data_IF_552388789688
#
_entry.id   IF_552388789688
#
_cell.length_a   1.000
_cell.length_b   1.000
_cell.length_c   1.000
_cell.angle_alpha   90.00
_cell.angle_beta   90.00
_cell.angle_gamma   90.00
#
_symmetry.space_group_name_H-M   'P 1'
#
loop_
_entity.id
_entity.type
_entity.pdbx_description
1 polymer ?
#
# COMPACT_ATOMS: atom_id res chain seq x y z
N UNK A 1 -2.74 3.72 -13.69
CA UNK A 1 -2.60 3.35 -11.86
C UNK A 1 -1.57 2.23 -12.08
N UNK A 2 -0.53 2.15 -11.49
CA UNK A 2 -0.09 0.74 -10.91
C UNK A 2 -0.44 0.82 -9.58
N UNK A 3 -0.96 -0.73 -8.69
CA UNK A 3 -1.53 -0.86 -7.63
C UNK A 3 -0.68 -2.08 -7.28
N UNK A 4 0.93 -1.89 -5.94
CA UNK A 4 1.05 -2.70 -5.44
C UNK A 4 0.64 -3.92 -4.38
N UNK A 5 0.30 -5.44 -4.35
CA UNK A 5 -0.48 -5.89 -4.02
C UNK A 5 0.30 -6.78 -2.84
N UNK A 6 0.56 -6.62 -1.90
CA UNK A 6 1.62 -7.17 -0.96
C UNK A 6 0.69 -8.63 -0.34
N UNK A 7 -0.15 -8.06 0.43
CA UNK A 7 -1.42 -9.40 0.61
C UNK A 7 -1.58 -10.76 0.42
N UNK A 8 -0.37 -11.26 -0.74
CA UNK A 8 -0.90 -12.54 -1.97
C UNK A 8 -1.07 -14.30 -0.85
N UNK A 9 -2.34 -14.12 -0.30
CA UNK A 9 -2.49 -15.77 0.76
C UNK A 9 -2.74 -16.57 0.23
N UNK A 10 -2.94 -17.08 -1.37
CA UNK A 10 -2.69 -18.03 -1.89
C UNK A 10 -1.79 -18.18 -3.25
N UNK A 11 -1.18 -18.45 -2.62
CA UNK A 11 0.02 -18.75 -3.72
C UNK A 11 -0.19 -19.71 -4.20
N UNK A 12 -0.34 -20.95 -3.60
CA UNK A 12 0.00 -22.08 -4.07
C UNK A 12 -1.11 -21.93 -5.82
N UNK A 13 -2.58 -21.95 -6.05
CA UNK A 13 -3.58 -21.33 -6.57
C UNK A 13 -2.70 -20.48 -7.83
N UNK A 14 -2.20 -19.52 -7.23
CA UNK A 14 -1.19 -18.57 -8.11
C UNK A 14 0.08 -19.18 -9.14
N UNK A 15 0.43 -19.90 -8.45
CA UNK A 15 1.26 -20.47 -9.13
C UNK A 15 1.19 -21.72 -10.03
N UNK A 16 -0.02 -22.23 -9.83
CA UNK A 16 -0.73 -23.24 -10.83
C UNK A 16 -0.71 -22.71 -12.03
N UNK A 17 -1.58 -21.42 -12.05
CA UNK A 17 -2.33 -20.53 -12.73
C UNK A 17 -0.95 -20.04 -13.82
N UNK A 18 -0.69 -19.60 -12.97
CA UNK A 18 0.86 -18.83 -13.57
C UNK A 18 1.81 -19.40 -13.94
N UNK A 19 1.61 -21.06 -14.02
CA UNK A 19 2.71 -21.66 -14.08
C UNK A 19 4.32 -21.55 -13.47
N UNK A 20 4.27 -20.90 -12.64
CA UNK A 20 5.81 -20.70 -11.49
C UNK A 20 6.17 -22.16 -10.64
N UNK A 21 7.35 -22.49 -10.84
CA UNK A 21 8.05 -23.92 -10.25
C UNK A 21 7.11 -23.01 -8.32
N UNK A 22 7.39 -24.67 -8.00
CA UNK A 22 6.85 -24.59 -6.45
C UNK A 22 8.06 -23.71 -5.55
N UNK A 23 9.26 -23.86 -5.80
CA UNK A 23 10.41 -23.18 -5.39
C UNK A 23 10.73 -21.62 -5.11
N UNK A 24 9.64 -21.28 -6.12
CA UNK A 24 9.82 -19.38 -6.38
C UNK A 24 8.23 -19.03 -5.18
N UNK A 25 9.07 -17.97 -4.27
CA UNK A 25 7.90 -17.13 -3.58
C UNK A 25 7.33 -15.94 -4.50
N UNK A 26 6.33 -15.65 -4.60
CA UNK A 26 5.56 -14.71 -4.85
C UNK A 26 5.71 -13.51 -3.75
N UNK A 27 6.41 -12.39 -4.18
CA UNK A 27 6.88 -11.52 -2.99
C UNK A 27 5.41 -10.52 -3.20
N UNK A 28 4.89 -10.05 -4.50
CA UNK A 28 4.00 -9.85 -4.78
C UNK A 28 3.26 -9.07 -6.38
N UNK A 29 2.59 -8.83 -6.26
CA UNK A 29 1.82 -8.67 -7.67
C UNK A 29 1.41 -7.12 -8.03
N UNK A 30 1.75 -6.89 -9.21
CA UNK A 30 1.13 -5.46 -9.67
C UNK A 30 0.28 -5.37 -10.90
N UNK A 31 -0.89 -4.43 -10.50
CA UNK A 31 -1.97 -4.43 -11.10
C UNK A 31 -2.12 -3.27 -11.58
N UNK A 32 -2.10 -3.65 -13.12
CA UNK A 32 -1.94 -2.52 -14.40
C UNK A 32 -3.35 -2.25 -14.22
N UNK A 33 -3.61 -0.56 -14.51
CA UNK A 33 -4.93 -0.25 -15.23
C UNK A 33 -5.41 1.27 -15.48
N UNK A 34 -6.14 1.45 -15.95
CA UNK A 34 -6.61 3.29 -16.19
C UNK A 34 -7.03 3.43 -14.73
N UNK A 35 -7.19 4.65 -14.05
CA UNK A 35 -7.04 5.25 -13.13
C UNK A 35 -8.97 5.76 -13.06
N UNK A 36 -9.93 5.23 -12.33
CA UNK A 36 -11.04 5.94 -12.37
C UNK A 36 -11.62 6.74 -11.32
N UNK A 37 -10.51 6.36 -10.41
CA UNK A 37 -10.62 7.49 -9.23
C UNK A 37 -8.83 7.99 -8.61
N UNK A 38 -9.66 9.47 -7.92
CA UNK A 38 -8.02 10.10 -7.54
C UNK A 38 -7.90 10.22 -5.62
N UNK A 39 -6.93 9.46 -5.20
CA UNK A 39 -7.00 9.96 -3.93
C UNK A 39 -6.45 10.60 -3.38
N UNK A 40 -6.82 11.95 -2.39
CA UNK A 40 -6.44 12.79 -1.89
C UNK A 40 -5.39 12.89 -0.84
N UNK A 41 -4.12 13.35 -0.79
CA UNK A 41 -3.15 13.00 0.16
C UNK A 41 -3.40 14.64 1.25
N UNK A 42 -3.42 13.51 2.61
CA UNK A 42 -3.73 14.83 3.42
C UNK A 42 -2.32 14.27 4.73
N UNK A 43 -1.90 15.85 5.34
CA UNK A 43 -1.16 15.21 6.15
C UNK A 43 -1.57 15.70 7.47
N UNK A 44 -1.32 13.91 8.11
CA UNK A 44 -1.80 13.55 9.61
C UNK A 44 -0.46 13.55 10.59
N UNK A 45 -0.56 13.81 12.17
CA UNK A 45 0.40 13.28 12.65
C UNK A 45 0.30 11.90 13.33
N UNK A 46 -0.87 11.32 12.95
CA UNK A 46 -0.67 9.74 13.04
C UNK A 46 -0.72 9.32 12.06
N UNK A 47 -0.94 7.39 11.76
CA UNK A 47 -0.88 6.80 11.30
C UNK A 47 -2.51 6.30 10.93
N UNK A 48 -3.67 7.19 10.53
CA UNK A 48 -4.60 6.58 9.94
C UNK A 48 -5.14 5.76 8.98
N UNK A 49 -5.84 4.92 9.23
CA UNK A 49 -6.25 4.09 7.62
C UNK A 49 -6.60 5.08 7.05
N UNK A 50 -6.81 4.90 5.43
CA UNK A 50 -7.42 5.36 4.43
C UNK A 50 -8.64 5.27 4.50
N UNK A 51 -9.62 6.30 4.37
CA UNK A 51 -11.07 6.19 4.50
C UNK A 51 -11.25 7.11 3.11
N UNK A 52 -12.68 6.79 2.79
CA UNK A 52 -13.97 7.61 1.92
C UNK A 52 -14.48 8.21 2.69
N UNK A 53 -14.68 9.57 2.27
CA UNK A 53 -15.45 10.71 2.61
C UNK A 53 -16.85 10.24 2.25
N UNK A 54 -17.94 11.25 2.52
CA UNK A 54 -19.33 11.48 2.55
C UNK A 54 -19.68 11.72 0.72
N UNK A 55 -18.71 11.97 -0.13
CA UNK A 55 -18.29 11.98 -1.59
C UNK A 55 -18.01 10.80 -2.61
N UNK A 56 -17.63 9.80 -1.74
CA UNK A 56 -16.96 8.59 -2.16
C UNK A 56 -15.38 9.09 -2.14
N UNK A 57 -14.61 10.23 -1.65
CA UNK A 57 -13.32 10.60 -2.18
C UNK A 57 -12.83 9.47 -1.11
N UNK A 58 -11.55 9.25 -1.43
CA UNK A 58 -10.29 8.47 -0.90
C UNK A 58 -9.93 9.68 -0.67
N UNK A 59 -9.58 9.54 1.06
CA UNK A 59 -8.53 10.27 1.54
C UNK A 59 -7.39 9.01 2.13
N UNK A 60 -6.16 9.36 1.88
CA UNK A 60 -4.82 8.92 2.48
C UNK A 60 -4.28 10.07 3.35
N UNK A 61 -3.91 9.47 4.39
CA UNK A 61 -3.34 10.44 5.74
C UNK A 61 -1.97 9.98 5.61
N UNK A 62 -1.03 10.98 5.06
CA UNK A 62 0.37 10.69 5.83
C UNK A 62 0.93 11.51 6.83
N UNK A 63 1.72 10.30 7.46
CA UNK A 63 3.16 11.42 8.29
C UNK A 63 3.44 12.66 7.62
N UNK A 64 3.60 13.11 8.50
CA UNK A 64 4.61 14.75 7.67
C UNK A 64 6.45 13.82 8.08
N UNK A 65 6.77 15.02 7.81
CA UNK A 65 8.70 14.90 7.25
C UNK A 65 8.93 14.98 9.05
N UNK A 66 8.57 15.76 9.27
CA UNK A 66 8.89 16.26 10.62
C UNK A 66 8.68 15.14 11.78
N UNK A 67 7.56 14.19 11.63
CA UNK A 67 7.08 13.44 12.42
C UNK A 67 7.86 11.93 12.06
N UNK A 68 8.34 11.75 11.23
CA UNK A 68 8.72 10.70 11.02
C UNK A 68 10.50 10.58 10.79
N UNK A 69 11.03 11.90 10.41
CA UNK A 69 13.08 12.62 10.84
C UNK A 69 13.27 11.91 12.19
N UNK A 70 14.23 11.10 12.01
CA UNK A 70 15.24 10.82 13.70
C UNK A 70 16.45 10.98 12.95
N UNK A 71 17.49 12.16 13.88
CA UNK A 71 18.67 12.50 13.48
C UNK A 71 19.59 11.64 14.57
N UNK A 72 20.52 11.26 14.33
CA UNK A 72 21.45 10.16 15.10
C UNK A 72 20.64 9.05 15.94
N UNK A 73 19.32 9.29 16.37
CA UNK A 73 18.81 8.02 17.32
C UNK A 73 17.32 7.99 17.11
N UNK A 74 16.77 7.06 17.29
CA UNK A 74 15.67 6.80 17.16
C UNK A 74 14.60 7.77 18.68
N UNK A 75 13.94 8.34 18.19
CA UNK A 75 12.69 9.37 18.82
C UNK A 75 12.09 8.32 19.76
N UNK A 76 11.68 7.39 20.46
CA UNK A 76 10.63 7.04 20.93
C UNK A 76 9.20 8.28 20.86
N UNK A 77 8.22 7.65 20.56
CA UNK A 77 7.01 8.75 20.85
C UNK A 77 6.91 8.41 22.73
#
# INVERSE_FOLDING_TARGET
>A
TWTWIGSVNNQSRLKKILKIPEWLNIFSIIALGYPAEKPFVEESADAIRPYRDALGKIHVPKKTLKHILHIDYYKSK
#
